data_IF_419462494341
#
_entry.id   IF_419462494341
#
_cell.length_a   1.000
_cell.length_b   1.000
_cell.length_c   1.000
_cell.angle_alpha   90.00
_cell.angle_beta   90.00
_cell.angle_gamma   90.00
#
_symmetry.space_group_name_H-M   'P 1'
#
loop_
_entity.id
_entity.type
_entity.pdbx_description
1 polymer ?
#
# COMPACT_ATOMS: atom_id res chain seq x y z
N UNK A 1 69.93 -26.49 20.64
CA UNK A 1 70.00 -27.96 20.62
C UNK A 1 68.43 -28.40 19.89
N UNK A 2 68.37 -28.78 18.67
CA UNK A 2 67.45 -29.77 18.00
C UNK A 2 66.54 -29.33 17.33
N UNK A 3 66.43 -29.36 15.64
CA UNK A 3 65.76 -29.03 14.61
C UNK A 3 64.77 -30.60 14.72
N UNK A 4 63.71 -30.25 13.86
CA UNK A 4 63.54 -31.11 13.21
C UNK A 4 62.42 -31.96 13.64
N UNK A 5 60.81 -32.13 13.28
CA UNK A 5 60.51 -33.22 12.51
C UNK A 5 59.35 -32.39 11.57
N UNK A 6 58.67 -32.65 10.78
CA UNK A 6 57.85 -32.65 9.74
C UNK A 6 56.78 -34.11 9.32
N UNK A 7 55.72 -34.99 9.37
CA UNK A 7 55.18 -35.53 8.80
C UNK A 7 55.05 -36.66 9.53
N UNK A 8 54.33 -37.94 9.96
CA UNK A 8 52.79 -38.28 9.28
C UNK A 8 51.93 -39.06 10.07
N UNK A 9 50.67 -38.84 9.34
CA UNK A 9 49.68 -39.57 9.79
C UNK A 9 49.30 -40.61 10.65
N UNK A 10 48.35 -40.51 11.67
CA UNK A 10 47.92 -41.72 11.87
C UNK A 10 45.80 -41.65 12.10
N UNK A 11 45.37 -42.40 12.07
CA UNK A 11 43.55 -42.69 12.28
C UNK A 11 42.37 -42.11 12.68
N UNK A 12 41.78 -41.84 11.98
CA UNK A 12 39.91 -41.90 11.18
C UNK A 12 39.51 -42.11 13.10
N UNK A 13 38.70 -41.66 13.68
CA UNK A 13 37.27 -41.95 13.67
C UNK A 13 36.03 -40.53 14.15
N UNK A 14 34.97 -40.17 13.24
CA UNK A 14 33.82 -40.26 13.46
C UNK A 14 33.40 -39.17 14.42
N UNK A 15 33.05 -38.07 13.79
CA UNK A 15 31.43 -37.99 13.79
C UNK A 15 31.06 -36.88 12.63
N UNK A 16 29.91 -36.78 12.25
CA UNK A 16 29.36 -36.48 11.17
C UNK A 16 28.60 -34.81 10.98
N UNK A 17 28.89 -33.80 10.32
CA UNK A 17 27.79 -32.78 10.05
C UNK A 17 27.59 -32.44 8.86
N UNK A 18 27.23 -33.05 7.53
CA UNK A 18 27.15 -32.34 6.32
C UNK A 18 26.93 -30.76 6.46
N UNK A 19 28.15 -29.68 5.94
CA UNK A 19 27.70 -28.58 5.35
C UNK A 19 28.38 -29.01 3.56
N UNK A 20 27.60 -28.76 3.06
CA UNK A 20 28.12 -28.53 1.36
C UNK A 20 28.40 -27.34 1.00
N UNK A 21 29.39 -27.78 -0.06
CA UNK A 21 30.53 -26.59 -0.17
C UNK A 21 29.71 -25.29 -1.09
N UNK A 22 28.87 -25.30 -1.28
CA UNK A 22 28.12 -25.05 -2.84
C UNK A 22 27.59 -23.62 -2.45
N UNK A 23 27.14 -22.80 -0.93
CA UNK A 23 26.71 -21.79 -0.78
C UNK A 23 27.85 -20.45 -1.13
N UNK A 24 29.31 -20.60 -0.53
CA UNK A 24 29.70 -20.41 -0.59
C UNK A 24 30.65 -19.62 -1.47
N UNK A 25 30.66 -20.57 -2.57
CA UNK A 25 30.55 -20.43 -4.37
C UNK A 25 30.23 -19.73 -5.07
N UNK A 26 28.61 -19.59 -4.78
CA UNK A 26 27.49 -18.62 -5.08
C UNK A 26 28.23 -17.23 -4.80
N UNK A 27 28.60 -17.13 -3.47
CA UNK A 27 28.92 -15.82 -2.83
C UNK A 27 29.48 -14.91 -3.69
N UNK A 28 30.43 -15.96 -3.91
CA UNK A 28 31.93 -15.64 -4.46
C UNK A 28 31.63 -15.12 -6.36
N UNK A 29 30.71 -15.77 -6.22
CA UNK A 29 30.45 -15.50 -8.10
C UNK A 29 29.27 -14.50 -8.11
N UNK A 30 28.75 -14.02 -7.31
CA UNK A 30 28.04 -13.26 -7.16
C UNK A 30 28.34 -11.62 -7.32
N UNK A 31 29.70 -12.20 -6.30
CA UNK A 31 30.38 -10.69 -6.02
C UNK A 31 31.25 -10.32 -7.48
N UNK A 32 31.77 -11.30 -8.03
CA UNK A 32 32.89 -10.82 -9.09
C UNK A 32 31.90 -10.39 -10.21
N UNK A 33 30.06 -10.63 -10.47
CA UNK A 33 29.64 -9.73 -11.46
C UNK A 33 29.48 -8.59 -11.57
N UNK A 34 29.50 -7.66 -10.40
CA UNK A 34 29.71 -6.15 -10.34
C UNK A 34 30.67 -5.44 -10.47
N UNK A 35 31.81 -5.79 -11.45
CA UNK A 35 32.88 -4.80 -11.45
C UNK A 35 33.50 -4.51 -13.00
N UNK A 36 32.26 -5.21 -13.91
CA UNK A 36 32.21 -4.80 -15.27
C UNK A 36 31.62 -3.87 -15.95
N UNK A 37 31.66 -3.08 -15.76
CA UNK A 37 31.48 -2.27 -17.14
C UNK A 37 32.24 -0.58 -17.11
N UNK A 38 33.10 -0.31 -17.19
CA UNK A 38 33.93 0.79 -17.64
C UNK A 38 33.37 1.66 -19.27
N UNK A 39 33.51 2.19 -19.38
CA UNK A 39 33.40 2.87 -21.04
C UNK A 39 32.45 2.91 -21.72
N UNK A 40 31.72 4.02 -21.98
CA UNK A 40 31.21 3.95 -23.29
C UNK A 40 29.59 5.02 -23.10
N UNK A 41 29.65 6.05 -24.31
CA UNK A 41 29.08 7.44 -24.08
C UNK A 41 27.76 7.17 -23.83
N UNK A 42 26.88 8.09 -23.53
CA UNK A 42 25.48 8.18 -22.82
C UNK A 42 24.96 9.20 -24.06
N UNK A 43 24.43 8.21 -24.96
CA UNK A 43 23.08 8.66 -26.08
C UNK A 43 21.59 7.94 -24.97
N UNK A 44 20.96 9.24 -25.07
CA UNK A 44 19.54 9.46 -24.73
C UNK A 44 18.73 8.53 -25.60
N UNK A 45 17.32 8.99 -25.85
CA UNK A 45 16.69 7.85 -24.60
C UNK A 45 17.45 6.39 -24.61
N UNK A 46 17.71 5.80 -23.33
CA UNK A 46 17.96 4.47 -23.53
C UNK A 46 16.76 3.28 -23.67
N UNK A 47 16.96 2.29 -25.20
CA UNK A 47 16.30 1.85 -25.39
C UNK A 47 16.18 0.50 -24.55
N UNK A 48 15.07 0.66 -24.24
CA UNK A 48 14.69 -0.49 -23.19
C UNK A 48 14.81 -2.62 -24.28
N UNK A 49 15.85 -2.77 -23.66
CA UNK A 49 16.66 -4.08 -24.49
C UNK A 49 15.71 -5.06 -23.39
N UNK A 50 14.06 -5.40 -23.48
CA UNK A 50 13.66 -6.08 -23.04
C UNK A 50 14.00 -7.64 -23.67
N UNK A 51 15.21 -8.28 -22.56
CA UNK A 51 15.91 -9.52 -23.38
C UNK A 51 14.90 -10.37 -23.16
N UNK A 52 15.02 -11.69 -24.05
CA UNK A 52 14.01 -12.90 -24.80
C UNK A 52 13.89 -13.26 -23.08
N UNK A 53 12.34 -13.42 -22.89
CA UNK A 53 11.96 -14.10 -21.42
C UNK A 53 12.56 -15.19 -21.50
N UNK A 54 13.80 -15.83 -20.67
CA UNK A 54 13.83 -17.30 -20.64
C UNK A 54 12.30 -17.60 -20.12
N UNK A 55 12.63 -18.89 -20.64
CA UNK A 55 11.49 -20.26 -20.79
C UNK A 55 11.57 -20.73 -19.79
N UNK A 56 11.09 -20.61 -18.71
CA UNK A 56 10.48 -21.03 -17.37
C UNK A 56 10.00 -20.24 -16.39
N UNK A 57 8.51 -20.23 -15.66
CA UNK A 57 8.02 -19.46 -14.92
C UNK A 57 8.71 -19.77 -13.62
N UNK A 58 10.13 -19.20 -13.71
CA UNK A 58 10.53 -19.16 -12.21
C UNK A 58 9.99 -18.17 -11.21
N UNK A 59 8.51 -18.44 -10.19
CA UNK A 59 8.45 -17.15 -9.74
C UNK A 59 9.73 -16.90 -8.49
N UNK A 60 9.89 -15.84 -8.65
CA UNK A 60 11.07 -15.00 -8.03
C UNK A 60 10.03 -14.59 -7.08
N UNK A 61 9.76 -15.42 -5.65
CA UNK A 61 9.30 -14.75 -4.68
C UNK A 61 10.61 -13.83 -3.74
N UNK A 62 9.92 -12.79 -3.72
CA UNK A 62 11.16 -11.80 -2.97
C UNK A 62 10.48 -11.64 -1.25
N UNK A 63 11.11 -11.37 -0.58
CA UNK A 63 10.95 -11.35 1.38
C UNK A 63 9.85 -10.63 1.28
N UNK A 64 9.94 -9.89 0.56
CA UNK A 64 8.27 -8.38 0.85
C UNK A 64 6.87 -8.78 0.47
N UNK A 65 7.16 -9.67 -0.63
CA UNK A 65 5.79 -10.35 -1.40
C UNK A 65 5.28 -11.72 -0.48
N UNK A 66 6.51 -12.50 0.74
CA UNK A 66 6.09 -13.32 1.15
C UNK A 66 5.20 -12.73 2.64
N UNK A 67 5.60 -11.30 3.03
CA UNK A 67 5.44 -10.79 3.36
C UNK A 67 3.87 -10.30 3.52
N UNK A 68 3.51 -9.47 2.25
CA UNK A 68 2.26 -9.25 1.62
C UNK A 68 1.40 -10.50 1.74
N UNK A 69 1.97 -11.40 1.35
CA UNK A 69 1.10 -12.76 1.36
C UNK A 69 0.69 -13.27 2.95
N UNK A 70 1.89 -13.34 3.63
CA UNK A 70 1.62 -13.69 5.14
C UNK A 70 0.48 -12.38 5.79
N UNK A 71 0.46 -11.38 5.45
CA UNK A 71 -0.18 -10.16 5.71
C UNK A 71 -1.87 -10.90 5.57
N UNK A 72 -1.87 -10.71 4.21
CA UNK A 72 -3.67 -11.24 3.36
C UNK A 72 -3.93 -12.58 4.05
N UNK A 73 -2.78 -13.52 4.23
CA UNK A 73 -3.39 -14.90 5.27
C UNK A 73 -3.61 -14.82 5.96
N UNK A 74 -3.11 -13.80 7.16
CA UNK A 74 -3.27 -13.69 8.41
C UNK A 74 -4.78 -12.79 8.74
N UNK A 75 -4.68 -11.57 8.07
CA UNK A 75 -6.10 -10.66 8.28
C UNK A 75 -7.55 -11.77 7.86
N UNK A 76 -7.07 -12.70 6.51
CA UNK A 76 -8.17 -13.76 6.28
C UNK A 76 -8.51 -14.83 7.53
N UNK A 77 -7.71 -15.61 7.86
CA UNK A 77 -7.49 -16.02 8.90
C UNK A 77 -8.28 -15.65 10.18
N UNK A 78 -7.65 -14.34 10.49
CA UNK A 78 -8.59 -13.74 12.06
C UNK A 78 -9.95 -13.48 11.54
N UNK A 79 -10.34 -13.10 9.93
CA UNK A 79 -11.28 -12.82 10.15
C UNK A 79 -12.28 -13.80 10.16
N UNK A 80 -11.92 -14.92 9.66
CA UNK A 80 -12.18 -16.32 9.66
C UNK A 80 -12.90 -16.72 11.27
N UNK A 81 -11.62 -16.53 11.69
CA UNK A 81 -12.01 -17.04 13.27
C UNK A 81 -12.91 -16.08 13.93
N UNK A 82 -13.02 -14.56 13.52
CA UNK A 82 -13.73 -13.83 14.38
C UNK A 82 -15.37 -14.44 13.38
N UNK A 83 -15.18 -14.58 12.58
CA UNK A 83 -16.51 -15.03 11.62
C UNK A 83 -17.13 -16.12 12.43
N UNK A 84 -16.27 -17.22 12.89
CA UNK A 84 -16.88 -18.43 13.33
C UNK A 84 -17.34 -18.12 14.90
N UNK A 85 -16.30 -17.46 15.49
CA UNK A 85 -16.79 -16.59 17.17
C UNK A 85 -17.96 -16.64 16.89
N UNK A 86 -18.23 -15.21 16.56
CA UNK A 86 -19.36 -14.42 16.10
C UNK A 86 -20.81 -15.31 16.40
N UNK A 87 -20.62 -16.27 15.10
CA UNK A 87 -21.51 -17.58 14.82
C UNK A 87 -21.74 -18.38 16.31
N UNK A 88 -20.72 -18.20 17.33
CA UNK A 88 -21.46 -18.96 18.64
C UNK A 88 -21.49 -17.78 19.37
N UNK A 89 -21.12 -16.68 19.61
CA UNK A 89 -21.57 -15.83 20.35
C UNK A 89 -22.64 -14.75 20.24
N UNK A 90 -22.87 -14.73 19.24
CA UNK A 90 -24.12 -13.36 18.68
C UNK A 90 -23.58 -12.55 17.74
N UNK A 91 -23.86 -11.32 17.73
CA UNK A 91 -24.03 -9.99 17.32
C UNK A 91 -24.55 -8.92 18.04
N UNK A 92 -24.02 -7.74 18.53
CA UNK A 92 -25.17 -6.66 18.55
C UNK A 92 -24.56 -5.62 17.71
N UNK A 93 -25.09 -4.40 17.94
CA UNK A 93 -25.07 -2.78 17.73
C UNK A 93 -23.80 -2.51 17.95
N UNK A 94 -23.01 -3.32 18.80
CA UNK A 94 -21.45 -3.04 19.30
C UNK A 94 -21.00 -2.96 18.32
N UNK A 95 -20.37 -4.02 17.83
CA UNK A 95 -19.32 -4.60 16.85
C UNK A 95 -19.73 -3.86 15.81
N UNK A 96 -20.26 -3.91 14.99
CA UNK A 96 -20.24 -2.86 13.61
C UNK A 96 -19.85 -1.45 13.58
N UNK A 97 -20.68 -0.91 14.97
CA UNK A 97 -20.26 0.50 15.08
C UNK A 97 -18.64 0.49 16.08
N UNK A 98 -18.05 -0.53 16.27
CA UNK A 98 -16.88 -0.52 16.70
C UNK A 98 -16.47 -0.93 15.26
N UNK A 99 -16.14 -1.37 15.01
CA UNK A 99 -15.33 -1.79 13.43
C UNK A 99 -15.65 -0.62 12.13
N UNK A 100 -16.56 0.22 12.36
CA UNK A 100 -16.69 1.59 11.73
C UNK A 100 -15.82 2.63 12.27
N UNK A 101 -16.00 2.70 13.54
CA UNK A 101 -15.26 3.49 14.08
C UNK A 101 -13.51 3.73 14.16
N UNK A 102 -13.38 2.25 14.40
CA UNK A 102 -11.87 1.94 14.10
C UNK A 102 -11.69 2.19 12.46
N UNK A 103 -12.11 1.85 11.77
CA UNK A 103 -11.81 1.80 10.37
C UNK A 103 -12.08 3.47 9.88
N UNK A 104 -12.68 4.35 10.47
CA UNK A 104 -12.78 5.70 10.70
C UNK A 104 -11.21 6.31 10.87
N UNK A 105 -11.21 5.83 12.07
CA UNK A 105 -9.81 6.66 13.08
C UNK A 105 -8.53 6.01 12.29
N UNK A 106 -8.83 4.71 12.24
CA UNK A 106 -7.38 4.24 11.32
C UNK A 106 -7.12 4.80 9.98
N UNK A 107 -8.57 5.07 9.50
CA UNK A 107 -8.72 5.12 8.01
C UNK A 107 -7.65 6.75 7.66
N UNK A 108 -8.13 7.51 8.97
CA UNK A 108 -7.40 8.89 8.76
C UNK A 108 -5.72 8.60 8.92
N UNK A 109 -5.29 7.75 8.87
CA UNK A 109 -3.71 6.96 8.91
C UNK A 109 -3.58 6.70 7.61
N UNK A 110 -4.14 6.21 6.90
CA UNK A 110 -4.15 5.84 5.13
C UNK A 110 -4.08 7.34 4.89
N UNK A 111 -5.25 7.96 4.57
CA UNK A 111 -5.58 9.15 3.62
C UNK A 111 -4.88 10.17 4.06
N UNK A 112 -4.92 10.44 5.67
CA UNK A 112 -3.95 11.81 5.94
C UNK A 112 -2.59 11.61 5.95
N UNK A 113 -2.15 10.39 6.50
CA UNK A 113 -0.78 9.83 6.96
C UNK A 113 -0.06 9.42 5.28
N UNK A 114 -0.73 8.21 5.24
CA UNK A 114 0.05 7.66 4.11
C UNK A 114 0.04 7.89 2.57
N UNK A 115 -1.30 8.41 2.59
CA UNK A 115 -1.55 9.39 1.17
C UNK A 115 -1.61 10.49 1.27
N UNK A 116 -2.10 11.61 1.72
CA UNK A 116 -2.15 13.09 1.52
C UNK A 116 -0.55 13.81 2.02
N UNK A 117 -0.04 12.84 3.35
CA UNK A 117 1.08 13.36 3.71
C UNK A 117 2.85 12.74 3.28
N UNK A 118 3.09 11.58 3.06
CA UNK A 118 3.87 11.22 2.82
C UNK A 118 4.05 10.60 1.59
N UNK A 119 2.87 10.68 0.87
CA UNK A 119 2.70 10.33 -0.62
C UNK A 119 3.63 11.42 -1.40
N UNK A 120 2.32 12.12 -1.18
CA UNK A 120 1.95 13.90 -1.72
C UNK A 120 2.32 15.07 -1.48
N UNK A 121 2.99 15.37 -0.11
CA UNK A 121 3.36 16.32 0.74
C UNK A 121 2.05 17.44 0.84
N UNK A 122 0.97 17.18 0.94
CA UNK A 122 -0.14 18.25 0.80
C UNK A 122 -0.51 19.41 1.96
N UNK A 123 0.50 18.87 2.92
CA UNK A 123 0.77 19.75 4.25
C UNK A 123 2.14 19.63 5.18
N UNK A 124 2.35 20.00 6.01
CA UNK A 124 3.72 20.23 6.45
C UNK A 124 2.58 19.72 8.10
N UNK A 125 3.22 18.56 8.75
CA UNK A 125 3.03 18.38 9.79
C UNK A 125 3.95 18.71 11.56
N UNK A 126 3.48 18.66 12.24
CA UNK A 126 4.78 18.16 13.67
C UNK A 126 4.81 16.93 13.50
N UNK A 127 6.24 16.57 14.25
CA UNK A 127 7.23 15.49 14.33
C UNK A 127 6.08 14.41 14.15
N UNK A 128 5.18 14.80 15.73
CA UNK A 128 4.58 13.71 17.14
C UNK A 128 2.68 13.52 16.21
N UNK A 129 2.26 14.68 15.10
CA UNK A 129 0.97 14.40 14.40
C UNK A 129 1.81 13.93 13.29
N UNK A 130 2.66 13.55 12.44
CA UNK A 130 3.18 12.72 11.76
C UNK A 130 3.64 11.61 12.15
N UNK A 131 3.85 11.15 13.03
CA UNK A 131 4.60 10.20 13.97
C UNK A 131 2.87 9.22 13.94
N UNK A 132 1.67 9.63 14.81
CA UNK A 132 0.43 9.52 15.07
C UNK A 132 -0.61 9.16 13.82
N UNK A 133 -0.01 9.67 12.59
CA UNK A 133 -0.93 9.47 11.25
C UNK A 133 0.03 8.23 10.95
N UNK A 134 0.90 8.38 10.88
CA UNK A 134 2.03 6.90 10.39
C UNK A 134 1.63 6.09 11.33
N UNK A 135 1.51 5.46 13.09
CA UNK A 135 0.77 4.64 13.46
C UNK A 135 -0.41 4.04 13.11
N UNK A 136 -1.07 5.16 13.09
CA UNK A 136 -2.33 5.03 12.49
C UNK A 136 -2.96 4.49 11.52
N UNK A 137 -1.96 4.68 10.14
CA UNK A 137 -2.19 3.78 9.00
C UNK A 137 -1.03 2.18 9.03
N UNK A 138 -0.48 2.19 10.25
CA UNK A 138 0.54 1.15 10.34
C UNK A 138 -0.70 0.15 10.87
N UNK A 139 -1.64 0.63 12.30
CA UNK A 139 -2.95 -0.12 12.60
C UNK A 139 -3.44 -0.63 11.77
N UNK A 140 -3.41 -0.25 10.22
CA UNK A 140 -4.42 -0.48 9.10
C UNK A 140 -4.00 -2.27 8.69
N UNK A 141 -2.58 -2.63 9.14
CA UNK A 141 -2.14 -3.81 8.23
C UNK A 141 -1.68 -3.55 6.70
N UNK A 142 -1.54 -2.43 6.02
CA UNK A 142 -1.22 -1.95 4.68
C UNK A 142 0.12 -2.30 4.35
N UNK A 143 0.96 -3.07 5.19
CA UNK A 143 2.37 -2.72 4.85
C UNK A 143 3.11 -1.13 5.84
N UNK A 144 4.26 -0.96 5.51
CA UNK A 144 5.14 0.14 6.19
C UNK A 144 4.92 1.01 5.25
N UNK A 145 5.29 2.06 5.61
CA UNK A 145 4.98 3.48 5.36
C UNK A 145 5.96 3.56 3.96
N UNK A 146 6.80 3.12 3.70
CA UNK A 146 8.03 3.03 3.04
C UNK A 146 7.80 2.82 1.35
N UNK A 147 6.94 1.08 2.04
CA UNK A 147 6.67 0.26 1.12
C UNK A 147 5.14 0.95 0.74
N UNK A 148 4.23 1.32 1.28
CA UNK A 148 2.98 2.02 0.57
C UNK A 148 3.14 2.58 -0.32
N UNK A 149 3.92 4.19 0.16
CA UNK A 149 4.28 4.96 -0.83
C UNK A 149 5.29 4.37 -1.96
N UNK A 150 6.42 3.88 -1.88
CA UNK A 150 6.97 2.91 -2.70
C UNK A 150 5.51 2.75 -4.22
N UNK A 151 4.72 2.12 -3.63
CA UNK A 151 3.65 1.62 -4.51
C UNK A 151 2.84 2.43 -5.20
N UNK A 152 2.62 3.64 -4.32
CA UNK A 152 1.50 4.56 -4.53
C UNK A 152 2.12 5.36 -5.74
N UNK A 153 3.11 5.97 -5.76
CA UNK A 153 4.44 6.78 -6.63
C UNK A 153 4.35 6.04 -7.95
N UNK A 154 4.29 4.65 -7.98
CA UNK A 154 4.94 4.24 -8.86
C UNK A 154 3.23 4.15 -9.79
N UNK A 155 2.25 3.81 -8.94
CA UNK A 155 0.89 3.95 -9.70
C UNK A 155 0.95 4.85 -10.10
N UNK A 156 1.03 6.60 -9.57
CA UNK A 156 1.22 7.62 -9.79
C UNK A 156 1.75 7.96 -11.05
N UNK A 157 3.21 7.28 -11.54
CA UNK A 157 3.79 7.64 -12.30
C UNK A 157 3.74 5.99 -13.61
N UNK A 158 2.73 5.25 -13.85
CA UNK A 158 2.44 4.25 -14.39
C UNK A 158 0.86 4.09 -14.39
N UNK A 159 0.28 4.40 -14.10
CA UNK A 159 -1.76 4.63 -13.78
C UNK A 159 -1.96 4.47 -15.43
N UNK A 160 -2.33 2.83 -15.34
CA UNK A 160 -3.11 2.07 -16.25
C UNK A 160 -2.30 2.05 -17.60
N UNK A 161 -1.01 1.56 -16.84
CA UNK A 161 -0.02 1.64 -17.98
C UNK A 161 0.95 0.07 -17.70
N UNK A 162 1.60 -0.30 -18.88
CA UNK A 162 2.43 -1.26 -18.02
C UNK A 162 3.59 -0.20 -17.06
N UNK A 163 3.78 -1.22 -16.37
CA UNK A 163 4.47 -0.74 -14.88
C UNK A 163 3.55 -0.82 -13.50
N UNK A 164 1.95 -0.26 -14.01
CA UNK A 164 1.61 0.25 -12.48
C UNK A 164 1.22 -1.62 -11.75
N UNK A 165 1.90 -1.41 -10.49
CA UNK A 165 1.60 -2.42 -9.64
C UNK A 165 -0.02 -2.79 -9.55
N UNK A 166 -0.97 -2.32 -9.71
CA UNK A 166 -2.23 -2.59 -9.40
C UNK A 166 -3.49 -2.02 -10.58
N UNK A 167 -3.24 -1.76 -11.73
CA UNK A 167 -3.95 -1.61 -12.94
C UNK A 167 -5.02 -2.68 -13.06
N UNK A 168 -6.42 -2.05 -13.03
CA UNK A 168 -7.43 -2.86 -13.25
C UNK A 168 -7.73 -3.22 -15.02
N UNK A 169 -7.08 -1.98 -15.53
CA UNK A 169 -7.20 -2.41 -17.44
C UNK A 169 -6.87 -3.68 -17.73
N UNK A 170 -8.42 -4.17 -18.67
CA UNK A 170 -8.49 -5.43 -19.39
C UNK A 170 -7.11 -6.32 -19.21
N UNK A 171 -6.66 -7.59 -19.36
CA UNK A 171 -5.89 -8.87 -19.25
C UNK A 171 -6.44 -9.43 -20.48
N UNK A 172 -6.45 -9.46 -21.88
CA UNK A 172 -6.97 -9.89 -22.77
C UNK A 172 -8.45 -9.51 -23.19
N UNK A 173 -8.87 -9.84 -24.49
CA UNK A 173 -10.21 -9.81 -25.13
C UNK A 173 -11.38 -9.84 -23.79
N UNK A 174 -12.36 -9.27 -24.18
CA UNK A 174 -13.84 -9.60 -24.00
C UNK A 174 -14.12 -9.67 -21.87
N UNK A 175 -15.21 -9.90 -21.77
CA UNK A 175 -15.31 -9.93 -20.67
C UNK A 175 -14.61 -10.80 -19.56
N UNK A 176 -13.71 -12.11 -19.75
CA UNK A 176 -12.95 -12.68 -18.94
C UNK A 176 -11.79 -12.03 -19.07
N UNK A 177 -11.44 -10.98 -19.87
CA UNK A 177 -10.39 -10.06 -19.70
C UNK A 177 -10.33 -8.64 -19.02
N UNK A 178 -11.83 -8.78 -19.08
CA UNK A 178 -11.79 -7.41 -17.94
C UNK A 178 -12.00 -7.83 -16.55
N UNK A 179 -12.41 -9.08 -16.11
CA UNK A 179 -12.64 -9.76 -15.10
C UNK A 179 -11.35 -9.65 -14.34
N UNK A 180 -10.33 -10.32 -15.42
CA UNK A 180 -8.93 -10.92 -14.79
C UNK A 180 -8.66 -9.43 -14.25
N UNK A 181 -8.35 -8.10 -15.18
CA UNK A 181 -8.03 -6.48 -15.00
C UNK A 181 -8.31 -6.55 -13.96
N UNK A 182 -9.67 -6.69 -13.51
CA UNK A 182 -10.29 -6.30 -12.49
C UNK A 182 -9.80 -7.08 -11.03
N UNK A 183 -9.71 -8.07 -11.30
CA UNK A 183 -8.62 -9.10 -9.98
C UNK A 183 -7.62 -8.51 -10.08
N UNK A 184 -7.03 -8.14 -10.89
CA UNK A 184 -5.80 -8.14 -10.68
C UNK A 184 -5.35 -6.32 -9.94
N UNK A 185 -6.37 -5.56 -10.02
CA UNK A 185 -6.44 -4.20 -9.67
C UNK A 185 -7.00 -4.13 -8.10
N UNK A 186 -7.57 -5.38 -7.55
CA UNK A 186 -8.27 -4.88 -6.66
C UNK A 186 -6.90 -6.07 -5.40
N UNK A 187 -6.97 -7.17 -5.71
CA UNK A 187 -6.29 -8.42 -5.06
C UNK A 187 -5.06 -8.67 -5.72
N UNK A 188 -5.12 -9.20 -6.85
CA UNK A 188 -4.38 -10.09 -7.73
C UNK A 188 -2.66 -9.11 -7.59
N UNK A 189 -2.53 -8.26 -7.83
CA UNK A 189 -1.10 -7.58 -7.52
C UNK A 189 -0.15 -7.88 -6.41
N UNK A 190 -0.77 -8.26 -5.00
CA UNK A 190 -0.27 -8.42 -4.17
C UNK A 190 0.71 -9.61 -4.18
N UNK A 191 -0.02 -10.87 -5.10
CA UNK A 191 0.54 -11.81 -5.56
C UNK A 191 1.78 -12.03 -6.88
N UNK A 192 1.92 -11.00 -7.52
CA UNK A 192 2.06 -10.67 -8.67
C UNK A 192 4.09 -9.84 -8.21
N UNK A 193 4.63 -10.26 -9.57
CA UNK A 193 6.12 -9.54 -9.10
C UNK A 193 6.05 -7.68 -9.37
N UNK A 194 4.95 -7.42 -9.60
CA UNK A 194 4.63 -6.12 -9.15
C UNK A 194 4.81 -5.48 -7.83
N UNK A 195 4.66 -6.24 -6.84
CA UNK A 195 4.77 -6.46 -5.08
C UNK A 195 6.25 -6.02 -5.19
N UNK A 196 6.88 -4.80 -5.36
CA UNK A 196 8.17 -4.87 -4.94
C UNK A 196 8.53 -3.36 -3.90
N UNK A 197 9.33 -3.52 -3.50
CA UNK A 197 9.60 -1.80 -2.99
C UNK A 197 10.57 -1.15 -3.87
N UNK A 198 10.49 0.10 -4.36
CA UNK A 198 11.30 0.76 -5.36
C UNK A 198 11.80 1.78 -4.94
N UNK A 199 13.46 1.52 -4.11
CA UNK A 199 13.85 2.44 -3.63
C UNK A 199 14.22 3.73 -3.74
N UNK A 200 14.03 3.82 -5.17
CA UNK A 200 14.48 5.22 -5.98
C UNK A 200 13.10 5.67 -5.82
N UNK A 201 11.69 5.63 -5.62
CA UNK A 201 10.53 6.26 -5.17
C UNK A 201 10.36 6.67 -3.32
N UNK A 202 11.42 6.27 -2.94
CA UNK A 202 11.13 6.87 -1.29
C UNK A 202 12.49 7.22 -0.71
N UNK A 203 13.31 7.87 -1.40
CA UNK A 203 14.48 8.56 -1.30
C UNK A 203 14.47 8.88 -0.05
N UNK A 204 13.95 9.94 -0.01
CA UNK A 204 13.35 10.78 0.96
C UNK A 204 12.68 10.58 2.45
N UNK A 205 12.10 9.37 2.21
CA UNK A 205 11.21 9.02 3.26
C UNK A 205 12.62 8.00 3.63
N UNK A 206 13.37 7.46 3.56
CA UNK A 206 14.08 6.90 4.08
C UNK A 206 15.13 7.74 4.93
N UNK A 207 15.22 9.14 4.37
CA UNK A 207 15.84 10.00 5.27
C UNK A 207 15.23 10.57 6.61
N UNK A 208 13.97 10.77 6.42
CA UNK A 208 13.10 10.93 7.69
C UNK A 208 12.81 10.08 9.09
N UNK A 209 13.07 11.07 9.98
CA UNK A 209 13.38 9.83 11.36
C UNK A 209 12.27 9.39 11.65
N UNK A 210 10.92 10.13 11.69
CA UNK A 210 10.03 9.64 12.02
C UNK A 210 9.39 8.57 11.09
N UNK A 211 9.32 8.46 10.15
CA UNK A 211 9.00 7.92 9.20
C UNK A 211 9.69 6.05 9.27
N UNK A 212 11.41 6.39 9.48
CA UNK A 212 12.11 5.53 10.36
C UNK A 212 11.69 4.52 11.47
N UNK A 213 11.39 5.57 12.22
CA UNK A 213 10.59 5.24 13.50
C UNK A 213 9.41 3.79 13.54
N UNK A 214 8.25 4.56 12.81
CA UNK A 214 7.38 4.19 12.68
C UNK A 214 7.99 3.04 11.75
N UNK A 215 8.13 2.47 10.80
CA UNK A 215 8.86 1.58 10.21
C UNK A 215 9.37 0.35 10.60
N UNK A 216 10.15 0.62 11.57
CA UNK A 216 11.11 -0.11 12.41
C UNK A 216 10.01 -0.72 13.40
N UNK A 217 8.81 -0.47 14.14
CA UNK A 217 8.03 -0.99 14.90
C UNK A 217 6.63 -1.26 14.40
N UNK A 218 6.65 -1.09 12.76
CA UNK A 218 5.36 -1.76 12.49
C UNK A 218 5.26 -2.74 12.84
N UNK A 219 4.76 -3.68 12.97
CA UNK A 219 4.54 -5.27 13.91
C UNK A 219 3.92 -5.24 15.23
N UNK A 220 4.51 -3.84 15.99
CA UNK A 220 3.72 -3.56 17.55
C UNK A 220 2.85 -2.84 17.10
N UNK A 221 2.63 -2.00 16.04
CA UNK A 221 1.13 -1.23 15.72
C UNK A 221 0.44 -1.76 15.14
N UNK A 222 0.55 -3.11 14.06
CA UNK A 222 -0.25 -3.84 13.36
C UNK A 222 -0.74 -4.64 15.32
N UNK A 223 -0.11 -5.40 15.56
CA UNK A 223 -0.77 -5.74 16.95
C UNK A 223 -1.61 -4.86 17.98
N UNK A 224 -1.13 -3.86 17.84
CA UNK A 224 -2.42 -2.82 19.02
C UNK A 224 -3.27 -2.76 18.08
N UNK A 225 -3.34 -2.09 16.80
CA UNK A 225 -4.34 -2.46 16.48
C UNK A 225 -6.00 -2.93 16.01
N UNK A 226 -4.96 -4.07 16.63
CA UNK A 226 -5.50 -5.69 17.21
C UNK A 226 -5.90 -5.84 18.46
N UNK A 227 -5.21 -5.70 19.49
CA UNK A 227 -5.30 -5.70 20.87
C UNK A 227 -6.15 -4.67 21.39
N UNK A 228 -6.06 -3.43 21.05
CA UNK A 228 -6.97 -2.33 21.75
C UNK A 228 -8.50 -2.45 21.61
N UNK A 229 -8.62 -3.06 20.12
CA UNK A 229 -10.12 -2.62 19.89
C UNK A 229 -10.53 -3.63 20.95
N UNK A 230 -10.41 -4.75 21.56
CA UNK A 230 -10.24 -5.72 22.66
C UNK A 230 -10.50 -5.36 24.01
N UNK A 231 -9.64 -4.32 24.67
CA UNK A 231 -9.97 -3.74 25.50
C UNK A 231 -11.13 -2.73 25.66
N UNK A 232 -11.55 -2.18 24.28
CA UNK A 232 -12.76 -1.53 24.58
C UNK A 232 -13.78 -2.01 24.27
N UNK A 233 -13.61 -3.25 23.79
CA UNK A 233 -14.63 -4.22 24.04
C UNK A 233 -15.07 -4.89 25.42
N UNK A 234 -13.82 -5.26 26.18
CA UNK A 234 -13.76 -5.94 27.35
C UNK A 234 -14.16 -4.58 28.54
N UNK A 235 -13.92 -3.54 28.16
CA UNK A 235 -14.59 -2.23 29.06
C UNK A 235 -16.16 -1.71 28.56
N UNK A 236 -16.51 -2.55 27.23
CA UNK A 236 -17.73 -2.38 27.31
C UNK A 236 -18.88 -3.55 28.11
N UNK A 237 -18.57 -4.52 27.65
CA UNK A 237 -19.13 -5.74 28.00
C UNK A 237 -19.20 -6.10 30.23
N UNK A 238 -17.65 -5.50 30.39
CA UNK A 238 -17.18 -6.04 31.59
C UNK A 238 -16.88 -7.69 31.54
N UNK A 239 -16.56 -8.27 30.18
CA UNK A 239 -16.34 -9.77 30.74
C UNK A 239 -15.49 -10.02 29.41
N UNK A 240 -14.90 -11.31 29.41
CA UNK A 240 -13.50 -11.58 28.96
C UNK A 240 -14.32 -11.79 27.17
N UNK A 241 -15.55 -12.39 27.36
CA UNK A 241 -15.87 -12.27 25.58
C UNK A 241 -15.96 -11.30 25.27
N UNK A 242 -16.29 -9.87 26.00
CA UNK A 242 -16.18 -8.64 25.56
C UNK A 242 -14.88 -8.28 25.05
N UNK A 243 -13.93 -8.96 25.31
CA UNK A 243 -12.45 -8.74 24.69
C UNK A 243 -12.53 -9.15 23.60
N UNK A 244 -13.23 -10.26 23.38
CA UNK A 244 -13.16 -11.09 21.73
C UNK A 244 -13.15 -10.64 20.90
N UNK A 245 -14.80 -10.18 21.44
CA UNK A 245 -15.48 -9.24 20.30
C UNK A 245 -14.96 -7.97 19.95
N UNK A 246 -14.55 -7.29 20.75
CA UNK A 246 -14.06 -6.36 20.59
C UNK A 246 -12.82 -6.25 19.64
N UNK A 247 -11.76 -7.39 19.75
CA UNK A 247 -10.67 -7.73 18.84
C UNK A 247 -11.05 -7.97 17.74
N UNK A 248 -12.15 -9.05 17.54
CA UNK A 248 -12.30 -9.96 16.15
C UNK A 248 -13.15 -8.05 15.59
N UNK A 249 -14.01 -7.67 16.07
CA UNK A 249 -14.56 -6.66 15.56
C UNK A 249 -13.91 -5.70 14.95
N UNK A 250 -12.81 -5.01 15.62
CA UNK A 250 -11.54 -4.21 15.55
C UNK A 250 -10.33 -4.07 15.26
N UNK A 251 -10.25 -5.33 15.41
CA UNK A 251 -9.17 -6.08 14.35
C UNK A 251 -9.00 -6.34 13.41
N UNK A 252 -9.08 -7.83 13.13
CA UNK A 252 -9.05 -8.65 11.51
C UNK A 252 -9.95 -8.50 10.99
N UNK A 253 -11.31 -8.28 11.30
CA UNK A 253 -12.06 -7.98 10.36
C UNK A 253 -12.42 -6.62 10.19
N UNK A 254 -12.13 -5.75 10.89
CA UNK A 254 -11.72 -4.51 10.57
C UNK A 254 -10.44 -4.40 9.37
N UNK A 255 -9.03 -4.88 9.42
CA UNK A 255 -8.59 -5.17 8.33
C UNK A 255 -9.47 -5.72 7.24
N UNK A 256 -9.60 -6.61 7.34
CA UNK A 256 -10.19 -6.70 6.31
C UNK A 256 -11.28 -6.04 5.14
N UNK A 257 -12.15 -5.34 5.79
CA UNK A 257 -12.64 -4.28 5.33
C UNK A 257 -12.37 -3.42 4.89
N UNK A 258 -11.09 -2.73 5.45
CA UNK A 258 -10.26 -1.43 5.03
C UNK A 258 -9.12 -1.68 4.17
N UNK A 259 -8.90 -2.97 3.87
CA UNK A 259 -8.42 -3.29 2.60
C UNK A 259 -8.71 -3.94 1.24
N UNK A 260 -10.13 -4.27 1.83
CA UNK A 260 -11.27 -4.06 0.27
C UNK A 260 -11.49 -2.78 0.13
N UNK A 261 -11.63 -1.80 1.22
CA UNK A 261 -12.11 -0.58 0.45
C UNK A 261 -10.91 0.21 -0.25
N UNK A 262 -9.63 0.10 0.22
CA UNK A 262 -8.46 0.69 -0.19
C UNK A 262 -7.87 -0.07 -1.88
N UNK A 263 -8.43 -0.96 -1.46
CA UNK A 263 -8.12 -1.68 -3.08
C UNK A 263 -9.89 -1.30 -3.79
N UNK A 264 -10.58 -1.10 -3.84
CA UNK A 264 -11.54 -0.55 -3.71
C UNK A 264 -11.21 0.93 -4.70
N UNK A 265 -10.64 1.38 -4.24
CA UNK A 265 -9.81 2.93 -4.78
C UNK A 265 -9.20 2.30 -6.17
N UNK A 266 -8.42 1.52 -6.38
CA UNK A 266 -7.65 0.87 -7.09
C UNK A 266 -8.39 0.33 -8.42
N UNK A 267 -9.07 -0.50 -7.89
CA UNK A 267 -10.45 -1.25 -9.18
C UNK A 267 -11.33 -0.24 -9.64
N UNK A 268 -12.10 -0.21 -8.34
CA UNK A 268 -13.89 0.31 -8.16
C UNK A 268 -13.35 1.61 -8.95
N UNK A 269 -12.56 2.62 -8.89
CA UNK A 269 -12.50 3.68 -9.03
C UNK A 269 -11.64 4.43 -9.77
N UNK A 270 -10.87 3.22 -10.53
CA UNK A 270 -10.57 3.58 -12.31
C UNK A 270 -11.55 2.67 -13.16
N UNK A 271 -12.36 1.94 -12.81
CA UNK A 271 -13.60 1.31 -13.85
C UNK A 271 -14.55 2.42 -14.14
N UNK A 272 -15.32 2.53 -12.75
CA UNK A 272 -16.67 3.13 -12.44
C UNK A 272 -16.79 4.25 -11.42
N UNK A 273 -17.23 4.99 -12.19
CA UNK A 273 -17.69 6.47 -11.71
C UNK A 273 -17.81 7.74 -12.65
N UNK A 274 -17.34 9.25 -12.24
CA UNK A 274 -17.58 10.27 -13.19
C UNK A 274 -16.69 10.47 -12.95
N UNK A 275 -15.95 11.07 -14.78
CA UNK A 275 -14.78 11.90 -14.72
C UNK A 275 -14.92 13.61 -15.05
N UNK A 276 -14.32 14.44 -14.32
CA UNK A 276 -14.27 15.57 -13.96
C UNK A 276 -13.05 16.37 -14.50
N UNK A 277 -11.93 15.93 -14.70
CA UNK A 277 -10.72 15.69 -15.48
C UNK A 277 -10.47 15.09 -16.46
N UNK A 278 -10.23 15.57 -17.69
CA UNK A 278 -8.95 14.65 -18.39
C UNK A 278 -7.57 14.32 -17.99
N UNK A 279 -7.81 13.00 -17.83
CA UNK A 279 -5.85 12.36 -16.76
C UNK A 279 -6.08 11.16 -18.17
N UNK A 280 -4.61 11.12 -17.92
CA UNK A 280 -3.48 10.01 -18.91
C UNK A 280 -4.11 8.71 -18.88
N UNK A 281 -5.14 8.61 -17.88
CA UNK A 281 -5.92 6.97 -17.03
C UNK A 281 -6.94 7.41 -16.85
N UNK A 282 -7.94 6.11 -16.24
CA UNK A 282 -9.21 5.84 -16.39
C UNK A 282 -9.62 5.97 -14.50
N UNK A 283 -8.97 6.86 -14.34
CA UNK A 283 -9.38 7.38 -12.58
C UNK A 283 -10.77 8.22 -13.00
N UNK A 284 -11.63 7.86 -11.90
CA UNK A 284 -12.95 8.43 -11.79
C UNK A 284 -13.37 8.52 -10.30
N UNK A 285 -14.25 9.62 -10.22
CA UNK A 285 -14.63 10.22 -8.75
C UNK A 285 -16.05 8.94 -8.83
N UNK A 286 -16.23 8.07 -7.58
CA UNK A 286 -16.68 6.87 -7.37
C UNK A 286 -17.88 7.48 -5.82
N UNK A 287 -19.05 7.33 -6.12
CA UNK A 287 -19.67 7.80 -4.55
C UNK A 287 -19.48 6.49 -3.73
N UNK A 288 -19.64 5.32 -4.26
CA UNK A 288 -19.76 4.38 -3.43
C UNK A 288 -18.48 3.91 -3.14
N UNK A 289 -16.97 3.83 -3.29
CA UNK A 289 -16.35 3.78 -2.81
C UNK A 289 -15.79 5.41 -2.22
N UNK A 290 -16.25 6.27 -2.09
CA UNK A 290 -16.08 7.11 -1.06
C UNK A 290 -16.98 7.05 0.30
N UNK A 291 -17.76 6.51 0.45
CA UNK A 291 -18.52 6.12 1.25
C UNK A 291 -17.89 5.01 1.82
N UNK A 292 -17.64 4.20 1.16
CA UNK A 292 -17.13 2.60 2.15
C UNK A 292 -15.53 3.08 2.39
N UNK A 293 -14.56 4.42 2.20
CA UNK A 293 -13.44 4.46 2.96
C UNK A 293 -13.81 5.83 3.37
N UNK A 294 -15.15 6.31 3.78
CA UNK A 294 -15.33 7.20 4.80
C UNK A 294 -14.32 8.79 4.96
N UNK A 295 -13.18 8.60 3.90
CA UNK A 295 -12.57 9.46 3.92
C UNK A 295 -12.03 10.50 2.60
N UNK A 296 -12.66 10.83 1.75
CA UNK A 296 -13.07 11.06 0.36
C UNK A 296 -12.24 10.53 -0.79
N UNK A 297 -11.42 9.56 -0.50
CA UNK A 297 -10.72 8.87 -1.18
C UNK A 297 -11.35 8.52 -2.37
N UNK A 298 -12.55 7.94 -2.37
CA UNK A 298 -13.33 7.47 -3.93
C UNK A 298 -13.28 8.88 -4.64
N UNK A 299 -12.85 10.17 -4.12
CA UNK A 299 -12.77 11.33 -5.28
C UNK A 299 -11.23 11.29 -6.25
N UNK A 300 -11.47 10.33 -6.73
CA UNK A 300 -10.00 10.21 -7.28
C UNK A 300 -9.11 10.78 -8.61
N UNK A 301 -10.60 10.65 -9.61
CA UNK A 301 -10.43 11.39 -10.36
C UNK A 301 -9.87 12.87 -10.16
N UNK A 302 -10.44 13.66 -9.64
CA UNK A 302 -9.88 14.77 -8.78
C UNK A 302 -8.47 14.74 -8.28
N UNK A 303 -8.48 13.50 -7.32
CA UNK A 303 -6.94 13.19 -6.96
C UNK A 303 -5.78 13.57 -8.18
N UNK A 304 -6.07 12.41 -9.15
CA UNK A 304 -5.66 12.42 -9.90
C UNK A 304 -5.15 13.64 -10.75
N UNK A 305 -5.85 14.53 -11.32
CA UNK A 305 -5.76 15.56 -11.43
C UNK A 305 -5.06 16.66 -10.44
N UNK A 306 -5.39 16.36 -9.61
CA UNK A 306 -4.41 17.47 -8.68
C UNK A 306 -3.75 16.79 -7.45
N UNK A 307 -2.91 15.78 -7.36
CA UNK A 307 -2.62 14.56 -6.68
C UNK A 307 -1.75 15.49 -5.49
N UNK A 308 -1.22 16.90 -5.46
CA UNK A 308 -0.75 17.49 -4.48
C UNK A 308 -1.59 17.92 -3.53
N UNK A 309 -2.89 18.46 -4.19
CA UNK A 309 -3.71 19.29 -3.30
C UNK A 309 -3.77 18.38 -2.02
N UNK A 310 -4.24 18.97 -0.90
CA UNK A 310 -4.34 18.30 0.29
C UNK A 310 -6.33 17.89 0.49
N UNK A 311 -7.20 18.61 -0.51
CA UNK A 311 -8.40 18.35 -0.54
C UNK A 311 -8.65 17.38 -1.98
N UNK A 312 -9.46 16.06 -1.79
CA UNK A 312 -10.53 15.77 -3.20
C UNK A 312 -11.22 16.06 -3.23
N UNK A 313 -12.39 16.80 -2.59
CA UNK A 313 -13.68 17.72 -2.75
C UNK A 313 -12.54 18.82 -3.20
N UNK A 314 -13.40 19.18 -4.83
CA UNK A 314 -12.87 20.24 -5.64
C UNK A 314 -14.42 21.01 -6.25
N UNK A 315 -15.54 20.41 -6.43
CA UNK A 315 -16.48 20.96 -6.93
C UNK A 315 -17.42 20.83 -5.30
N UNK A 316 -19.24 21.26 -5.76
CA UNK A 316 -19.87 21.36 -5.05
C UNK A 316 -21.02 19.88 -4.48
N UNK A 317 -20.92 19.71 -3.60
CA UNK A 317 -21.47 18.50 -3.05
C UNK A 317 -20.38 17.23 -3.07
N UNK A 318 -19.19 17.25 -3.08
CA UNK A 318 -18.10 16.22 -3.34
C UNK A 318 -18.09 16.13 -1.63
N UNK A 319 -18.04 15.35 -1.32
CA UNK A 319 -17.93 14.82 0.60
C UNK A 319 -16.50 14.64 0.93
N UNK A 320 -15.58 15.34 1.25
CA UNK A 320 -14.20 15.24 1.74
C UNK A 320 -13.76 14.94 3.09
N UNK A 321 -14.31 13.79 4.22
CA UNK A 321 -14.26 13.78 5.19
C UNK A 321 -12.85 13.89 5.81
N UNK A 322 -12.05 13.57 5.17
CA UNK A 322 -10.55 13.53 5.66
C UNK A 322 -10.32 15.25 5.22
N UNK A 323 -10.41 15.86 4.62
CA UNK A 323 -10.13 16.88 4.19
C UNK A 323 -11.05 18.08 5.63
N UNK A 324 -11.87 17.65 5.74
CA UNK A 324 -12.62 18.58 7.06
C UNK A 324 -11.92 17.82 7.84
N UNK A 325 -11.61 16.97 8.38
CA UNK A 325 -11.02 16.64 9.94
C UNK A 325 -9.34 17.30 10.00
N UNK A 326 -8.55 17.56 8.30
CA UNK A 326 -7.30 18.09 8.30
C UNK A 326 -7.42 19.16 8.74
N UNK A 327 -8.77 20.45 8.27
CA UNK A 327 -8.80 21.27 8.62
C UNK A 327 -9.38 21.63 10.20
N UNK A 328 -9.43 20.80 10.72
CA UNK A 328 -9.36 20.89 12.36
C UNK A 328 -8.05 20.65 13.10
N UNK A 329 -7.01 19.90 12.51
CA UNK A 329 -6.22 19.74 12.71
C UNK A 329 -5.23 20.80 12.41
N UNK A 330 -5.15 21.65 11.56
CA UNK A 330 -4.97 22.98 11.19
C UNK A 330 -5.10 24.17 12.10
N UNK A 331 -6.37 24.09 12.85
CA UNK A 331 -7.23 25.07 13.62
C UNK A 331 -6.55 24.70 14.78
N UNK A 332 -6.09 23.37 15.44
CA UNK A 332 -5.47 23.15 16.43
C UNK A 332 -3.68 23.34 16.30
N UNK A 333 -3.11 23.80 15.17
CA UNK A 333 -1.85 23.84 14.95
C UNK A 333 -1.09 22.90 14.96
N UNK A 334 -1.19 21.80 14.17
CA UNK A 334 -0.93 20.45 14.23
C UNK A 334 -0.64 20.29 12.70
N UNK A 335 -0.94 20.77 11.74
CA UNK A 335 -0.40 20.88 10.59
C UNK A 335 -0.58 22.47 9.94
N UNK A 336 0.08 22.42 8.93
CA UNK A 336 0.49 23.85 8.46
C UNK A 336 0.51 24.13 6.84
N UNK A 337 0.99 24.63 6.33
CA UNK A 337 0.87 24.92 4.90
C UNK A 337 0.05 23.98 3.67
N UNK A 338 -1.31 24.15 3.85
CA UNK A 338 -2.65 23.08 3.42
C UNK A 338 -2.37 23.53 2.15
N UNK A 339 -1.89 22.91 1.07
CA UNK A 339 -2.22 22.92 -0.38
C UNK A 339 -3.12 22.35 -1.14
N UNK A 340 -4.24 23.48 -1.82
CA UNK A 340 -5.11 23.13 -2.22
C UNK A 340 -5.21 24.23 -3.76
N UNK A 341 -5.38 23.75 -5.10
CA UNK A 341 -5.72 24.32 -6.24
C UNK A 341 -7.06 25.13 -6.12
N UNK A 342 -6.76 26.82 -6.80
CA UNK A 342 -7.32 27.64 -7.13
C UNK A 342 -8.80 27.37 -7.52
N UNK A 343 -9.82 28.30 -7.62
CA UNK A 343 -10.85 27.98 -8.16
C UNK A 343 -10.61 28.12 -10.17
N UNK A 344 -10.15 29.51 -10.13
CA UNK A 344 -9.47 29.36 -11.86
C UNK A 344 -8.62 28.46 -12.29
N UNK A 345 -7.48 27.82 -11.39
CA UNK A 345 -6.83 26.63 -11.86
C UNK A 345 -7.61 25.38 -11.75
N UNK A 346 -8.60 25.12 -11.15
CA UNK A 346 -9.56 23.93 -11.05
C UNK A 346 -10.78 24.10 -13.01
N UNK A 347 -11.06 25.26 -12.35
CA UNK A 347 -11.91 25.34 -13.86
C UNK A 347 -11.70 25.79 -14.93
N UNK A 348 -9.80 26.12 -15.17
CA UNK A 348 -9.29 25.87 -16.70
C UNK A 348 -9.35 24.54 -17.12
N UNK A 349 -8.56 23.78 -15.68
CA UNK A 349 -8.17 22.07 -16.11
C UNK A 349 -9.18 21.30 -16.30
N UNK A 350 -10.67 21.68 -15.42
CA UNK A 350 -11.97 21.08 -16.39
C UNK A 350 -12.28 21.29 -17.75
N UNK A 351 -12.26 22.78 -18.52
CA UNK A 351 -12.44 22.69 -18.95
C UNK A 351 -11.60 22.32 -20.69
N UNK A 352 -10.62 22.37 -20.30
CA UNK A 352 -9.90 21.33 -20.92
C UNK A 352 -10.27 20.29 -21.33
N UNK A 353 -11.05 19.43 -20.11
CA UNK A 353 -11.72 17.82 -21.01
C UNK A 353 -13.22 18.12 -21.45
N UNK A 354 -13.57 19.40 -21.70
CA UNK A 354 -14.32 19.38 -22.32
C UNK A 354 -14.44 19.71 -23.67
N UNK A 355 -13.36 20.53 -24.29
CA UNK A 355 -12.65 20.90 -25.67
C UNK A 355 -12.01 20.01 -26.41
N UNK A 356 -11.05 18.97 -25.32
CA UNK A 356 -10.28 17.92 -26.63
C UNK A 356 -10.85 17.11 -27.63
N UNK A 357 -10.46 16.71 -28.14
CA UNK A 357 -11.35 15.69 -29.27
C UNK A 357 -11.39 14.83 -28.61
N UNK A 358 -12.55 14.20 -28.87
CA UNK A 358 -13.42 13.13 -28.56
C UNK A 358 -12.71 11.92 -28.92
N UNK A 359 -11.63 12.08 -28.46
CA UNK A 359 -11.17 10.58 -29.12
C UNK A 359 -11.73 9.13 -28.78
N UNK A 360 -13.13 8.80 -29.80
CA UNK A 360 -13.91 7.10 -29.56
C UNK A 360 -12.77 6.29 -29.37
N UNK A 361 -13.54 5.69 -28.42
CA UNK A 361 -13.06 4.07 -27.58
C UNK A 361 -13.25 3.03 -28.96
N UNK A 362 -12.78 3.34 -30.27
CA UNK A 362 -13.07 2.08 -31.72
C UNK A 362 -11.61 2.99 -32.05
N UNK A 363 -10.81 1.83 -31.35
CA UNK A 363 -9.43 1.11 -32.37
C UNK A 363 -9.55 -0.33 -31.89
N UNK A 364 -9.93 -1.88 -32.51
CA UNK A 364 -9.54 -2.45 -33.43
C UNK A 364 -9.04 -3.69 -31.88
#
# INVERSE_FOLDING_TARGET
MRDVVKIDTVRRNRLKSRVTPSVLRVIIQMMKISQTHRGGERRWPPTIVIGRPPSRWVLRIDFLQVLSIFTVVLVVAGSAAGAWWFSAHGITWFEPVLLLSVTFVTGLGITLGYHRLFCHRSFVPSPSFAAALGILGAMTMQGQISGWVSIHRKHHRYSDRPGDPHSPRPRGAGMGGAIRGFIQGHVGWVVSDAYCVYVDYVRDLRRDPVVRWVDRWYWLWVAAGWILPGFVGLAWYGTGDGYWAGFFAGGPLRCLWQLNCTWAVNSVAHCFGRRRFETREDSRNSVLVNALTMNGEGLHNNHHAFPWSASFSLFPGEIDIGYWVLCGFVAMGWATKVRVPSSNLIAARAAHATTGPFRSSTSR
#
